data_IF_597493108481
#
_entry.id   IF_597493108481
#
_cell.length_a   1.000
_cell.length_b   1.000
_cell.length_c   1.000
_cell.angle_alpha   90.00
_cell.angle_beta   90.00
_cell.angle_gamma   90.00
#
_symmetry.space_group_name_H-M   'P 1'
#
loop_
_entity.id
_entity.type
_entity.pdbx_description
1 polymer ?
#
# COMPACT_ATOMS: atom_id res chain seq x y z
N UNK A 1 0.24 14.14 13.11
CA UNK A 1 0.52 13.23 11.48
C UNK A 1 -0.72 12.27 11.84
N UNK A 2 -1.40 12.31 10.83
CA UNK A 2 -2.43 11.64 10.39
C UNK A 2 -1.69 9.97 10.39
N UNK A 3 -2.64 8.99 10.95
CA UNK A 3 -1.89 7.58 10.60
C UNK A 3 -2.46 7.19 8.99
N UNK A 4 -1.39 6.10 8.58
CA UNK A 4 -0.94 5.93 7.37
C UNK A 4 -2.98 5.28 6.89
N UNK A 5 -3.01 4.70 7.17
CA UNK A 5 -4.41 3.93 7.63
C UNK A 5 -5.39 4.73 6.91
N UNK A 6 -5.44 6.21 7.72
CA UNK A 6 -6.37 6.97 7.87
C UNK A 6 -5.88 7.73 6.47
N UNK A 7 -4.84 7.68 5.61
CA UNK A 7 -4.54 8.27 4.13
C UNK A 7 -4.85 7.38 3.52
N UNK A 8 -5.60 6.64 3.55
CA UNK A 8 -5.64 5.75 2.19
C UNK A 8 -6.14 5.62 1.39
N UNK A 9 -8.14 6.29 1.57
CA UNK A 9 -8.64 6.80 0.76
C UNK A 9 -8.32 7.98 -0.32
N UNK A 10 -7.26 8.81 0.35
CA UNK A 10 -6.72 10.32 -0.34
C UNK A 10 -5.81 9.98 -1.20
N UNK A 11 -4.59 8.93 -0.57
CA UNK A 11 -3.67 8.39 -1.54
C UNK A 11 -4.29 7.65 -2.93
N UNK A 12 -5.46 6.94 -2.44
CA UNK A 12 -5.89 6.17 -3.16
C UNK A 12 -6.34 6.73 -4.86
N UNK A 13 -7.13 7.96 -4.29
CA UNK A 13 -7.61 9.11 -5.63
C UNK A 13 -6.04 9.48 -6.47
N UNK A 14 -5.46 10.08 -5.86
CA UNK A 14 -4.03 10.55 -6.03
C UNK A 14 -3.17 9.47 -6.97
N UNK A 15 -3.31 8.48 -6.77
CA UNK A 15 -2.79 7.42 -7.48
C UNK A 15 -3.31 6.58 -9.05
N UNK A 16 -2.70 7.05 -9.21
CA UNK A 16 -3.89 6.12 -11.30
C UNK A 16 -3.10 4.80 -10.72
N UNK A 17 -4.31 4.51 -11.27
CA UNK A 17 -4.07 3.08 -11.84
C UNK A 17 -2.88 2.61 -12.18
N UNK A 18 -2.20 1.38 -11.97
CA UNK A 18 -0.80 0.81 -12.20
C UNK A 18 0.15 1.62 -11.78
N UNK A 19 -0.44 2.77 -11.35
CA UNK A 19 0.39 3.36 -10.14
C UNK A 19 1.15 2.89 -9.41
N UNK A 20 2.35 3.06 -8.57
CA UNK A 20 3.10 2.60 -7.74
C UNK A 20 3.29 3.89 -6.51
N UNK A 21 2.82 3.46 -4.88
CA UNK A 21 3.24 4.08 -4.09
C UNK A 21 4.33 3.35 -3.04
N UNK A 22 5.21 4.16 -2.45
CA UNK A 22 6.11 3.51 -1.37
C UNK A 22 5.46 3.87 -0.52
N UNK A 23 5.30 2.99 0.96
CA UNK A 23 5.18 3.61 2.09
C UNK A 23 6.54 3.34 2.78
N UNK A 24 7.30 4.22 3.52
CA UNK A 24 8.39 3.76 4.22
C UNK A 24 8.35 4.11 5.49
N UNK A 25 8.71 3.97 7.06
CA UNK A 25 9.43 4.48 8.54
C UNK A 25 8.16 4.03 8.97
N UNK A 26 7.50 2.97 8.87
CA UNK A 26 6.59 1.79 9.43
C UNK A 26 6.85 0.93 10.38
N UNK A 27 6.37 0.74 11.23
CA UNK A 27 7.19 -0.42 12.17
C UNK A 27 6.67 -1.42 11.35
N UNK A 28 7.29 -2.88 12.34
CA UNK A 28 6.81 -3.91 11.52
C UNK A 28 5.59 -4.80 11.80
N UNK A 29 5.11 -4.01 13.54
CA UNK A 29 3.52 -4.79 13.79
C UNK A 29 2.84 -3.96 12.87
N UNK A 30 2.87 -2.96 12.47
CA UNK A 30 1.89 -1.83 11.78
C UNK A 30 1.29 -2.19 10.23
N UNK A 31 2.27 -3.56 9.79
CA UNK A 31 2.49 -3.45 8.21
C UNK A 31 0.80 -4.28 8.38
N UNK A 32 0.70 -5.38 8.86
CA UNK A 32 -0.34 -6.24 8.63
C UNK A 32 -1.80 -5.58 8.42
N UNK A 33 -1.69 -4.08 9.24
CA UNK A 33 -3.41 -3.45 9.45
C UNK A 33 -2.82 -2.43 8.16
N UNK A 34 -1.72 -1.74 7.93
CA UNK A 34 -1.78 -0.75 6.66
C UNK A 34 -1.82 -1.86 5.42
N UNK A 35 -1.34 -2.84 5.09
CA UNK A 35 -1.84 -3.83 3.83
C UNK A 35 -3.21 -3.84 3.76
N UNK A 36 -3.43 -4.36 5.13
CA UNK A 36 -5.14 -4.19 4.64
C UNK A 36 -5.83 -3.52 4.58
N UNK A 37 -5.82 -2.81 5.18
CA UNK A 37 -6.54 -1.04 4.43
C UNK A 37 -6.13 -0.57 3.07
N UNK A 38 -4.87 -0.69 2.33
CA UNK A 38 -4.84 -0.10 1.24
C UNK A 38 -5.15 -1.38 0.41
N UNK A 39 -4.77 -2.55 0.30
CA UNK A 39 -5.79 -3.62 -0.23
C UNK A 39 -7.14 -3.58 -0.48
N UNK A 40 -7.71 -2.81 0.59
CA UNK A 40 -9.44 -2.62 0.20
C UNK A 40 -9.57 -1.46 -0.78
N UNK A 41 -8.68 -0.89 -0.91
CA UNK A 41 -8.38 0.22 -2.12
C UNK A 41 -8.03 0.19 -3.34
N UNK A 42 -7.43 -1.29 -3.45
CA UNK A 42 -7.28 -1.27 -5.04
C UNK A 42 -5.67 -1.56 -4.86
N UNK A 43 -4.79 -1.64 -3.76
CA UNK A 43 -3.68 -1.54 -3.66
C UNK A 43 -2.86 -3.03 -3.66
N UNK A 44 -2.15 -3.83 -3.98
CA UNK A 44 -1.74 -5.00 -4.04
C UNK A 44 0.18 -4.95 -3.57
N UNK A 45 0.74 -5.44 -2.53
CA UNK A 45 1.82 -5.14 -2.24
C UNK A 45 2.94 -5.97 -3.18
N UNK A 46 4.04 -5.36 -3.97
CA UNK A 46 4.80 -5.66 -4.54
C UNK A 46 6.22 -5.92 -3.96
N UNK A 47 6.67 -5.76 -2.93
CA UNK A 47 7.75 -5.53 -2.12
C UNK A 47 8.07 -5.24 -0.85
N UNK A 48 8.55 -5.85 -0.11
CA UNK A 48 8.66 -5.25 1.62
C UNK A 48 9.85 -5.33 1.87
N UNK A 49 10.55 -4.28 2.43
CA UNK A 49 11.67 -4.29 3.05
C UNK A 49 11.46 -4.35 4.62
N UNK A 50 12.81 -4.82 5.43
CA UNK A 50 12.88 -4.42 6.69
C UNK A 50 14.38 -4.33 7.06
N UNK A 51 14.79 -2.97 8.01
CA UNK A 51 15.43 -2.35 8.21
C UNK A 51 15.46 -2.09 9.62
N UNK A 52 16.25 -3.07 10.53
CA UNK A 52 16.08 -2.26 12.29
C UNK A 52 14.94 -2.03 12.61
N UNK A 53 13.92 -2.79 12.42
CA UNK A 53 12.33 -2.88 12.96
C UNK A 53 11.65 -2.04 12.09
N UNK A 54 12.00 -1.54 11.32
CA UNK A 54 11.47 -0.55 10.87
C UNK A 54 10.98 -1.31 9.19
N UNK A 55 9.82 -0.80 8.30
CA UNK A 55 9.30 -1.69 7.35
C UNK A 55 9.37 -0.50 6.07
N UNK A 56 9.22 -0.98 4.72
CA UNK A 56 8.84 -0.20 3.65
C UNK A 56 8.40 -0.82 2.85
N UNK A 57 7.19 -0.56 2.26
CA UNK A 57 6.77 -1.14 1.19
C UNK A 57 6.73 -0.62 -0.11
N UNK A 58 5.94 -1.50 -1.07
CA UNK A 58 5.93 -1.13 -2.14
C UNK A 58 4.58 -1.50 -2.51
N UNK A 59 3.65 -0.45 -3.05
CA UNK A 59 2.76 -0.92 -3.20
C UNK A 59 1.97 -0.79 -4.73
N UNK A 60 1.14 -1.26 -5.28
CA UNK A 60 0.92 -0.87 -6.83
C UNK A 60 -0.80 -1.00 -6.87
N UNK A 61 -1.22 0.17 -7.13
CA UNK A 61 -2.74 0.46 -7.49
C UNK A 61 -2.83 -0.52 -9.17
N UNK A 62 -3.77 -1.47 -8.72
CA UNK A 62 -4.38 -2.03 -9.55
C UNK A 62 -4.98 -1.26 -10.81
N UNK A 63 -4.66 -1.98 -11.85
CA UNK A 63 -5.76 -1.14 -13.22
C UNK A 63 -7.05 -1.34 -12.78
N UNK A 64 -7.58 -0.16 -13.62
CA UNK A 64 -9.37 -0.25 -13.58
C UNK A 64 -9.90 -1.31 -13.87
N UNK A 65 -9.35 -2.55 -14.13
CA UNK A 65 -10.39 -3.48 -14.48
C UNK A 65 -9.73 -4.23 -13.88
N UNK A 66 -10.77 -5.72 -13.31
CA UNK A 66 -10.31 -6.76 -13.22
C UNK A 66 -9.16 -7.45 -13.38
N UNK A 67 -8.19 -7.63 -12.50
CA UNK A 67 -6.95 -8.93 -13.28
C UNK A 67 -7.79 -10.05 -13.20
N UNK A 68 -7.75 -10.32 -14.39
CA UNK A 68 -7.79 -11.87 -14.48
C UNK A 68 -7.29 -13.21 -15.34
N UNK A 69 -6.80 -13.99 -14.35
CA UNK A 69 -5.94 -15.01 -14.57
C UNK A 69 -6.47 -15.84 -14.74
N UNK A 70 -5.91 -16.69 -15.88
CA UNK A 70 -6.03 -17.72 -15.97
C UNK A 70 -5.89 -18.51 -15.36
#
# INVERSE_FOLDING_TARGET
ARPLKGLAPEIARATAPGGELILSGLLRHDVPGVLAKYRAFGFHLVAQRHLEGWASLILKRGGGKPQRWP
#
